data_IF_671041834276
#
_entry.id   IF_671041834276
#
_cell.length_a   1.000
_cell.length_b   1.000
_cell.length_c   1.000
_cell.angle_alpha   90.00
_cell.angle_beta   90.00
_cell.angle_gamma   90.00
#
_symmetry.space_group_name_H-M   'P 1'
#
loop_
_entity.id
_entity.type
_entity.pdbx_description
1 polymer ?
#
# COMPACT_ATOMS: atom_id res chain seq x y z
N UNK A 1 17.52 -14.52 3.14
CA UNK A 1 16.77 -13.83 1.60
C UNK A 1 16.15 -12.56 2.17
N UNK A 2 16.26 -11.61 2.71
CA UNK A 2 14.83 -11.01 2.59
C UNK A 2 14.66 -10.33 1.20
N UNK A 3 13.36 -9.95 0.99
CA UNK A 3 12.69 -9.90 -0.06
C UNK A 3 12.13 -8.34 0.17
N UNK A 4 12.81 -7.47 -0.26
CA UNK A 4 12.25 -6.09 0.12
C UNK A 4 11.26 -5.49 -0.60
N UNK A 5 10.15 -5.03 -0.15
CA UNK A 5 9.04 -4.67 -0.80
C UNK A 5 9.60 -3.08 -1.25
N UNK A 6 10.07 -3.30 -2.97
CA UNK A 6 10.08 -1.62 -3.46
C UNK A 6 8.88 -0.94 -3.44
N UNK A 7 8.76 0.17 -2.75
CA UNK A 7 7.78 1.05 -2.98
C UNK A 7 8.14 2.36 -4.10
N UNK A 8 6.86 1.89 -5.13
CA UNK A 8 6.81 3.35 -6.09
C UNK A 8 6.29 4.97 -5.74
N UNK A 9 6.45 5.87 -5.61
CA UNK A 9 7.24 6.92 -4.92
C UNK A 9 5.71 7.24 -4.57
N UNK A 10 5.76 8.40 -3.86
CA UNK A 10 4.37 9.14 -3.01
C UNK A 10 3.42 9.81 -4.68
N UNK A 11 2.56 9.21 -4.64
CA UNK A 11 1.51 9.61 -5.84
C UNK A 11 0.00 10.37 -4.82
N UNK A 12 -0.48 11.11 -6.18
CA UNK A 12 -1.57 11.54 -5.26
C UNK A 12 -2.99 11.40 -6.02
N UNK A 13 -4.32 10.78 -5.32
CA UNK A 13 -5.54 10.55 -6.15
C UNK A 13 -6.11 11.80 -6.89
N UNK A 14 -6.06 11.95 -8.25
CA UNK A 14 -6.38 12.98 -8.77
C UNK A 14 -7.92 12.71 -8.96
N UNK A 15 -8.63 12.03 -8.57
CA UNK A 15 -10.47 11.63 -9.37
C UNK A 15 -10.70 10.25 -8.69
N UNK A 16 -11.42 9.98 -7.89
CA UNK A 16 -12.14 8.86 -7.64
C UNK A 16 -13.16 8.33 -8.46
N UNK A 17 -13.39 6.89 -8.85
CA UNK A 17 -13.81 6.32 -10.15
C UNK A 17 -14.71 5.35 -9.48
N UNK A 18 -15.92 4.60 -9.82
CA UNK A 18 -16.30 3.92 -9.27
C UNK A 18 -15.51 2.53 -9.57
N UNK A 19 -15.78 1.26 -8.38
CA UNK A 19 -15.48 -0.09 -8.31
C UNK A 19 -14.02 0.33 -7.79
N UNK A 20 -13.67 0.98 -7.19
CA UNK A 20 -12.45 0.81 -6.28
C UNK A 20 -11.02 1.87 -7.32
N UNK A 21 -11.60 2.46 -8.15
CA UNK A 21 -10.41 2.71 -9.51
C UNK A 21 -10.21 4.26 -8.92
N UNK A 22 -9.30 4.81 -9.06
CA UNK A 22 -8.44 6.01 -9.18
C UNK A 22 -7.60 6.55 -10.17
N UNK A 23 -7.84 7.99 -10.38
CA UNK A 23 -7.23 7.86 -11.00
C UNK A 23 -5.71 8.80 -10.61
N UNK A 24 -4.66 8.26 -10.67
CA UNK A 24 -3.39 8.59 -9.76
C UNK A 24 -2.47 9.26 -10.59
N UNK A 25 -1.95 10.35 -10.23
CA UNK A 25 -0.52 11.33 -10.66
C UNK A 25 0.08 11.85 -9.98
N UNK A 26 1.84 12.18 -10.39
CA UNK A 26 2.81 12.42 -9.65
C UNK A 26 2.37 13.39 -8.28
N UNK A 27 2.91 13.67 -7.45
CA UNK A 27 2.99 14.94 -6.83
C UNK A 27 4.14 16.12 -7.54
N UNK A 28 2.58 17.18 -6.88
CA UNK A 28 3.43 18.34 -7.47
C UNK A 28 4.94 18.90 -7.47
N UNK A 29 5.72 19.14 -8.33
CA UNK A 29 7.03 18.97 -7.29
C UNK A 29 8.17 18.37 -7.31
N UNK A 30 7.53 16.79 -7.20
CA UNK A 30 8.43 15.71 -7.01
C UNK A 30 7.74 14.92 -8.06
N UNK A 31 8.44 15.47 -9.46
CA UNK A 31 8.43 14.28 -11.04
C UNK A 31 9.58 13.54 -10.58
N UNK A 32 9.26 12.38 -10.51
CA UNK A 32 10.52 11.16 -10.33
C UNK A 32 10.49 10.91 -11.97
N UNK A 33 9.62 10.64 -12.72
CA UNK A 33 9.69 10.88 -14.10
C UNK A 33 10.27 11.27 -15.14
N UNK A 34 10.95 11.15 -16.10
CA UNK A 34 10.90 11.95 -17.04
C UNK A 34 9.65 12.30 -18.01
N UNK A 35 8.30 11.68 -17.63
CA UNK A 35 7.04 11.70 -18.54
C UNK A 35 6.18 11.58 -16.83
N UNK A 36 4.97 12.46 -16.74
CA UNK A 36 4.38 12.66 -15.92
C UNK A 36 3.70 11.52 -15.70
N UNK A 37 3.08 10.61 -14.83
CA UNK A 37 2.29 9.72 -14.61
C UNK A 37 1.11 9.82 -14.19
N UNK A 38 0.22 9.48 -15.10
CA UNK A 38 -1.31 9.85 -15.42
C UNK A 38 -2.40 8.38 -15.82
N UNK A 39 -2.58 7.71 -14.90
CA UNK A 39 -2.71 6.58 -14.76
C UNK A 39 -4.01 6.30 -13.86
N UNK A 40 -4.77 4.69 -14.41
CA UNK A 40 -5.85 4.62 -13.42
C UNK A 40 -5.50 3.19 -13.11
N UNK A 41 -5.53 3.00 -11.69
CA UNK A 41 -5.14 2.10 -10.70
C UNK A 41 -6.23 1.67 -9.76
N UNK A 42 -6.10 0.59 -9.30
CA UNK A 42 -7.41 0.06 -8.10
C UNK A 42 -6.63 -0.21 -7.32
N UNK A 43 -7.74 0.36 -6.35
CA UNK A 43 -7.06 0.12 -4.40
C UNK A 43 -6.21 -1.21 -3.95
N UNK A 44 -6.49 -2.40 -4.64
CA UNK A 44 -5.80 -3.54 -4.35
C UNK A 44 -4.73 -3.70 -4.90
N UNK A 45 -4.40 -3.01 -5.73
CA UNK A 45 -2.78 -2.03 -6.08
C UNK A 45 -2.20 -1.15 -5.67
N UNK A 46 -3.16 -0.41 -4.64
CA UNK A 46 -2.26 0.71 -4.22
C UNK A 46 -1.65 0.49 -2.58
N UNK A 47 -0.59 1.14 -1.91
CA UNK A 47 -0.43 1.04 -0.82
C UNK A 47 -0.21 2.61 0.09
N UNK A 48 -1.06 2.53 0.96
CA UNK A 48 -1.07 3.80 1.50
C UNK A 48 0.01 4.28 1.54
N UNK A 49 0.62 5.96 1.62
CA UNK A 49 1.71 6.73 1.77
C UNK A 49 1.71 6.39 3.53
N UNK A 50 2.44 6.03 4.15
CA UNK A 50 2.49 6.20 5.51
C UNK A 50 3.71 6.71 6.00
N UNK A 51 3.20 7.52 6.81
CA UNK A 51 5.05 8.32 7.14
C UNK A 51 5.54 7.58 7.89
N UNK A 52 7.09 7.56 8.12
CA UNK A 52 8.43 6.85 8.99
C UNK A 52 7.42 6.14 10.00
N UNK A 53 6.70 7.48 11.12
CA UNK A 53 6.36 7.03 12.39
C UNK A 53 5.17 5.95 12.60
N UNK A 54 4.87 4.99 11.44
CA UNK A 54 3.66 4.76 11.52
C UNK A 54 4.34 3.07 11.23
N UNK A 55 5.69 3.29 10.60
CA UNK A 55 5.86 1.51 10.64
C UNK A 55 6.52 0.77 12.33
N UNK A 56 6.05 1.18 13.20
CA UNK A 56 6.68 0.35 14.64
C UNK A 56 5.43 -0.21 15.13
N UNK A 57 4.11 -0.21 14.71
CA UNK A 57 2.95 -0.46 15.33
C UNK A 57 2.42 -1.62 14.67
N UNK A 58 3.31 -2.34 13.36
CA UNK A 58 1.91 -3.68 13.30
C UNK A 58 3.33 -4.80 13.92
N UNK A 59 2.82 -4.96 14.90
CA UNK A 59 3.32 -6.49 15.47
C UNK A 59 2.56 -7.47 15.14
N UNK A 60 2.78 -8.30 14.02
CA UNK A 60 1.93 -9.47 13.12
C UNK A 60 2.12 -10.47 14.85
N UNK A 61 0.55 -10.20 15.45
CA UNK A 61 -0.17 -11.56 16.38
C UNK A 61 -0.76 -12.26 15.27
N UNK A 62 0.33 -13.10 15.34
CA UNK A 62 0.42 -14.32 14.40
C UNK A 62 -0.36 -15.14 16.36
N UNK A 63 -1.52 -14.95 16.35
CA UNK A 63 -2.36 -15.57 17.12
C UNK A 63 -3.09 -16.15 16.78
N UNK A 64 -3.20 -17.17 15.45
CA UNK A 64 -4.16 -18.41 15.32
C UNK A 64 -3.68 -19.59 16.99
N UNK A 65 -4.87 -19.18 17.45
CA UNK A 65 -5.43 -20.39 18.64
C UNK A 65 -5.95 -21.63 17.52
N UNK A 66 -4.61 -22.58 17.28
CA UNK A 66 -5.00 -23.85 16.88
C UNK A 66 -5.41 -24.30 18.58
N UNK A 67 -6.43 -24.53 18.77
CA UNK A 67 -7.20 -25.25 20.35
C UNK A 67 -6.48 -26.40 19.56
N UNK A 68 -5.59 -27.15 20.43
CA UNK A 68 -5.52 -28.92 20.41
C UNK A 68 -6.39 -29.66 20.88
N UNK A 69 -6.86 -30.23 20.66
CA UNK A 69 -8.72 -30.59 20.74
C UNK A 69 -8.06 -31.52 21.82
N UNK A 70 -7.97 -31.57 23.02
CA UNK A 70 -7.84 -33.08 24.07
C UNK A 70 -9.53 -34.13 23.64
N UNK A 71 -8.83 -34.95 23.40
CA UNK A 71 -9.84 -36.16 23.28
C UNK A 71 -8.92 -37.26 23.83
N UNK A 72 -9.86 -37.35 25.03
CA UNK A 72 -10.03 -37.97 26.21
C UNK A 72 -9.38 -39.32 26.12
#
# INVERSE_FOLDING_TARGET
>A
MQIGYVIWGPYVVAKVLPHDRYVVRDVDNCQITQIPYNGIIESKNMRLWRSPEFVQNREWTSHSDDEDDSVN
#
